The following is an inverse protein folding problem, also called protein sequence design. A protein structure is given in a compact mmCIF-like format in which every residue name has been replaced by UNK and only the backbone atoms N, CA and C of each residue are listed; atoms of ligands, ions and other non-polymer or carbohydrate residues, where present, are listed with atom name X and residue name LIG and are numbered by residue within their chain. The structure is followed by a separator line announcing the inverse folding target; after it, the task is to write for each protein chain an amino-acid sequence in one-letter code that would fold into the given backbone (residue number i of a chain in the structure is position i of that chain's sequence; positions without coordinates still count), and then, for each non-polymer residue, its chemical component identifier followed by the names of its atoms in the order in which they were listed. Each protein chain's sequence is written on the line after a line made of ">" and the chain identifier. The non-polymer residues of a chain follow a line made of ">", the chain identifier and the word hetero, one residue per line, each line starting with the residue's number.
data_IF_805813655536
#
_entry.id   IF_805813655536
#
_cell.length_a   1.000
_cell.length_b   1.000
_cell.length_c   1.000
_cell.angle_alpha   90.00
_cell.angle_beta   90.00
_cell.angle_gamma   90.00
#
_symmetry.space_group_name_H-M   'P 1'
#
loop_
_entity.id
_entity.type
_entity.pdbx_description
1 polymer ?
#
# COMPACT_ATOMS: atom_id res chain seq x y z
N UNK A 1 -11.35 -14.37 12.95
CA UNK A 1 -12.45 -14.35 14.18
C UNK A 1 -13.65 -14.38 13.75
N UNK A 2 -14.36 -14.24 12.77
CA UNK A 2 -15.40 -14.27 11.99
C UNK A 2 -16.36 -12.73 12.72
N UNK A 3 -15.45 -11.82 13.10
CA UNK A 3 -16.37 -10.82 13.41
C UNK A 3 -16.28 -9.70 12.33
N UNK A 4 -17.83 -9.17 11.97
CA UNK A 4 -17.99 -7.93 11.56
C UNK A 4 -17.57 -6.57 12.46
N UNK A 5 -16.88 -5.89 11.43
CA UNK A 5 -15.63 -5.04 12.86
C UNK A 5 -16.67 -3.74 12.60
N UNK A 6 -17.50 -3.84 11.35
CA UNK A 6 -18.44 -2.34 11.19
C UNK A 6 -19.37 -2.32 10.02
N UNK A 7 -20.42 -1.68 9.90
CA UNK A 7 -21.47 -1.85 8.77
C UNK A 7 -21.25 -1.09 7.67
N UNK A 8 -20.49 0.16 7.65
CA UNK A 8 -20.68 1.43 6.96
C UNK A 8 -18.92 1.95 6.40
N UNK A 9 -18.04 1.25 5.36
CA UNK A 9 -16.75 1.32 5.54
C UNK A 9 -16.43 2.51 4.49
N UNK A 10 -15.54 3.34 4.96
CA UNK A 10 -14.95 4.51 4.05
C UNK A 10 -13.51 4.27 3.37
N UNK A 11 -12.97 4.30 2.30
CA UNK A 11 -11.25 3.77 2.64
C UNK A 11 -10.84 4.65 1.88
N UNK A 12 -9.61 5.15 2.45
CA UNK A 12 -8.59 5.72 1.67
C UNK A 12 -7.12 5.76 1.17
N UNK A 13 -6.75 5.64 -0.30
CA UNK A 13 -6.03 4.75 -0.70
C UNK A 13 -6.42 3.75 -1.79
N UNK A 14 -6.12 4.19 -2.79
CA UNK A 14 -6.54 3.18 -4.33
C UNK A 14 -5.28 1.88 -4.38
N UNK A 15 -4.25 1.99 -4.02
CA UNK A 15 -3.53 0.73 -3.72
C UNK A 15 -3.83 -0.62 -3.32
N UNK A 16 -3.31 -1.50 -3.64
CA UNK A 16 -3.69 -3.29 -3.70
C UNK A 16 -4.18 -3.52 -2.64
N UNK A 17 -4.00 -2.57 -1.14
CA UNK A 17 -4.01 -2.92 0.34
C UNK A 17 -5.56 -2.63 0.07
N UNK A 18 -6.11 -1.29 -0.25
CA UNK A 18 -6.83 -0.27 0.36
C UNK A 18 -8.20 -1.70 -0.97
N UNK A 19 -8.13 -1.69 -2.12
CA UNK A 19 -8.84 -2.09 -3.10
C UNK A 19 -9.10 -3.46 -2.86
N UNK A 20 -7.98 -4.56 -2.14
CA UNK A 20 -8.23 -5.80 -1.54
C UNK A 20 -9.38 -5.73 -0.17
N UNK A 21 -8.97 -5.25 0.16
CA UNK A 21 -9.54 -4.62 1.92
C UNK A 21 -11.38 -4.70 1.71
N UNK A 22 -11.13 -3.59 0.71
CA UNK A 22 -12.61 -3.06 0.54
C UNK A 22 -13.48 -4.24 0.15
N UNK A 23 -12.91 -4.99 -1.30
CA UNK A 23 -13.61 -6.12 -1.99
C UNK A 23 -14.14 -7.25 -0.49
N UNK A 24 -13.16 -7.53 0.17
CA UNK A 24 -13.06 -8.34 1.39
C UNK A 24 -14.32 -7.91 2.64
N UNK A 25 -14.58 -6.73 2.17
CA UNK A 25 -15.50 -6.09 3.54
C UNK A 25 -16.81 -5.87 2.50
N UNK A 26 -16.83 -5.62 1.29
CA UNK A 26 -18.05 -7.03 0.72
C UNK A 26 -18.72 -7.61 0.51
N UNK A 27 -17.70 -8.71 0.76
CA UNK A 27 -17.75 -10.20 0.62
C UNK A 27 -18.07 -10.61 2.03
N UNK A 28 -17.89 -9.65 3.63
CA UNK A 28 -18.10 -9.86 4.47
C UNK A 28 -19.27 -9.11 4.81
N UNK A 29 -20.27 -8.72 4.19
CA UNK A 29 -21.44 -7.91 3.94
C UNK A 29 -21.45 -6.70 4.55
N UNK A 30 -20.08 -6.09 4.46
CA UNK A 30 -20.01 -4.37 4.80
C UNK A 30 -20.32 -3.14 3.53
N UNK A 31 -21.40 -2.88 3.87
CA UNK A 31 -21.36 -1.33 2.47
C UNK A 31 -20.25 -0.86 2.83
N UNK A 32 -19.49 -0.64 1.77
CA UNK A 32 -18.40 0.08 1.04
C UNK A 32 -18.49 1.48 0.74
N UNK A 33 -19.12 2.30 1.42
CA UNK A 33 -19.80 3.93 0.89
C UNK A 33 -19.00 4.27 0.04
N UNK A 34 -17.57 4.38 0.11
CA UNK A 34 -16.70 5.20 -1.22
C UNK A 34 -15.04 4.58 -1.36
N UNK A 35 -14.60 5.22 -1.97
CA UNK A 35 -13.39 5.10 -1.80
C UNK A 35 -12.55 6.20 -2.25
N UNK A 36 -11.81 6.70 -1.86
CA UNK A 36 -11.25 8.15 -2.70
C UNK A 36 -9.32 7.75 -2.81
N UNK A 37 -8.73 8.14 -4.14
CA UNK A 37 -7.30 8.06 -3.93
C UNK A 37 -6.67 9.71 -4.11
N UNK A 38 -5.40 9.57 -4.16
CA UNK A 38 -5.26 11.34 -4.51
C UNK A 38 -4.44 11.11 -5.60
N UNK A 39 -4.42 10.04 -6.27
CA UNK A 39 -3.50 10.27 -7.58
C UNK A 39 -4.87 10.16 -8.41
N UNK A 40 -4.20 10.64 -9.68
CA UNK A 40 -4.99 10.90 -10.62
C UNK A 40 -5.53 9.12 -11.44
N UNK A 41 -5.27 8.03 -11.08
CA UNK A 41 -5.97 6.93 -10.94
C UNK A 41 -5.65 5.99 -9.74
N UNK A 42 -5.76 5.15 -9.80
CA UNK A 42 -5.33 4.26 -8.39
C UNK A 42 -4.44 3.75 -8.82
N UNK A 43 -3.42 3.10 -7.97
CA UNK A 43 -1.90 2.56 -8.12
C UNK A 43 -2.22 0.82 -7.72
N UNK A 44 -3.05 0.16 -7.36
CA UNK A 44 -3.13 -0.86 -7.32
C UNK A 44 -3.60 -1.58 -8.58
N UNK A 45 -3.55 -3.26 -8.93
CA UNK A 45 -3.99 -3.87 -9.64
C UNK A 45 -5.29 -3.57 -10.71
N UNK A 46 -5.18 -3.24 -11.56
CA UNK A 46 -6.70 -2.66 -12.68
C UNK A 46 -7.81 -4.08 -12.16
N UNK A 47 -7.43 -5.21 -12.16
CA UNK A 47 -8.62 -6.25 -11.61
C UNK A 47 -9.27 -5.61 -10.25
N UNK A 48 -8.43 -5.33 -9.39
CA UNK A 48 -9.18 -5.25 -7.93
C UNK A 48 -10.19 -3.97 -7.97
N UNK A 49 -9.23 -2.84 -9.05
CA UNK A 49 -10.33 -1.71 -9.18
C UNK A 49 -11.41 -1.85 -9.92
N UNK A 50 -11.34 -2.82 -10.76
CA UNK A 50 -12.57 -3.02 -11.56
C UNK A 50 -13.70 -4.11 -10.71
N UNK A 51 -13.35 -5.00 -10.12
CA UNK A 51 -13.88 -5.72 -9.34
C UNK A 51 -15.12 -4.69 -8.35
N UNK A 52 -14.57 -3.73 -7.98
CA UNK A 52 -14.98 -2.61 -6.79
C UNK A 52 -16.14 -1.62 -7.95
N UNK A 53 -15.58 -1.44 -8.88
CA UNK A 53 -16.62 -0.69 -9.82
C UNK A 53 -17.79 -1.35 -10.51
N UNK A 54 -17.92 -2.82 -10.68
CA UNK A 54 -18.98 -3.56 -10.72
C UNK A 54 -19.19 -4.34 -9.50
N UNK A 55 -19.16 -3.87 -8.37
CA UNK A 55 -20.24 -3.81 -7.66
C UNK A 55 -20.56 -2.70 -6.75
N UNK A 56 -20.24 -1.68 -8.04
CA UNK A 56 -21.04 -0.25 -7.29
C UNK A 56 -20.43 0.71 -6.56
N UNK A 57 -19.38 0.47 -6.16
CA UNK A 57 -18.62 1.01 -5.15
C UNK A 57 -18.05 2.65 -5.79
N UNK A 58 -18.70 3.43 -5.47
CA UNK A 58 -17.73 5.22 -5.93
C UNK A 58 -16.36 5.19 -5.16
N UNK A 59 -15.87 5.26 -6.50
CA UNK A 59 -14.16 5.70 -6.35
C UNK A 59 -13.80 6.92 -7.22
N UNK A 60 -13.22 7.76 -6.12
CA UNK A 60 -12.71 9.43 -6.27
C UNK A 60 -11.53 9.45 -6.32
N UNK A 61 -10.99 9.34 -7.72
CA UNK A 61 -9.67 9.96 -7.89
C UNK A 61 -9.05 11.36 -7.74
N UNK A 62 -8.26 11.83 -7.57
CA UNK A 62 -7.56 12.84 -7.05
C UNK A 62 -8.33 14.00 -6.11
N UNK A 63 -8.73 12.85 -5.03
CA UNK A 63 -9.72 13.12 -3.80
C UNK A 63 -8.47 12.73 -2.50
N UNK A 64 -8.88 13.59 -1.25
CA UNK A 64 -8.21 13.37 -0.55
C UNK A 64 -8.82 13.66 1.17
N UNK A 65 -8.90 13.16 2.08
CA UNK A 65 -9.74 13.32 3.34
C UNK A 65 -9.32 14.37 3.80
N UNK A 66 -10.24 15.49 4.20
CA UNK A 66 -10.11 16.67 4.97
C UNK A 66 -10.51 16.78 6.16
N UNK A 67 -11.56 15.80 6.85
CA UNK A 67 -11.90 15.29 7.57
C UNK A 67 -12.55 14.31 8.57
N UNK A 68 -12.27 14.05 9.20
CA UNK A 68 -13.40 12.72 9.83
C UNK A 68 -14.19 13.32 11.17
N UNK A 69 -15.37 13.08 10.95
CA UNK A 69 -16.14 13.86 11.62
C UNK A 69 -17.05 12.65 13.02
N UNK A 70 -17.41 12.98 14.07
CA UNK A 70 -17.70 12.39 15.23
C UNK A 70 -18.00 12.91 16.45
N UNK A 71 -18.65 12.29 17.51
CA UNK A 71 -18.26 13.29 18.67
C UNK A 71 -17.69 11.80 19.78
N UNK A 72 -17.79 10.43 19.75
CA UNK A 72 -17.52 9.70 20.19
C UNK A 72 -16.29 8.45 19.84
N UNK A 73 -16.80 8.28 18.21
CA UNK A 73 -16.77 7.46 17.39
C UNK A 73 -16.93 8.34 16.09
N UNK A 74 -17.01 7.69 15.12
CA UNK A 74 -16.66 7.97 13.57
C UNK A 74 -17.78 8.19 13.00
N UNK A 75 -18.37 9.23 12.45
CA UNK A 75 -19.93 9.42 12.30
C UNK A 75 -20.10 9.48 10.71
N UNK A 76 -18.83 10.23 9.96
CA UNK A 76 -18.87 10.38 8.59
C UNK A 76 -17.63 10.99 8.01
N UNK A 77 -16.96 10.97 6.86
CA UNK A 77 -16.05 11.34 6.37
C UNK A 77 -16.09 12.51 5.22
N UNK A 78 -15.61 13.31 5.11
CA UNK A 78 -15.42 14.72 4.12
C UNK A 78 -14.22 14.43 3.12
N UNK A 79 -14.35 14.25 2.33
CA UNK A 79 -13.50 14.50 1.34
C UNK A 79 -13.44 15.42 0.42
N UNK A 80 -12.34 16.21 -0.58
CA UNK A 80 -12.21 17.20 -1.39
C UNK A 80 -11.33 16.81 -2.54
N UNK A 81 -11.58 17.29 -3.46
CA UNK A 81 -10.81 16.86 -4.81
C UNK A 81 -9.62 18.03 -5.04
N UNK A 82 -8.30 17.26 -5.11
CA UNK A 82 -7.06 18.06 -4.96
C UNK A 82 -6.76 18.88 -6.14
N UNK A 83 -5.81 20.05 -6.41
CA UNK A 83 -5.34 20.47 -6.94
C UNK A 83 -3.84 20.01 -7.47
N UNK A 84 -2.91 20.27 -8.53
CA UNK A 84 -2.05 19.92 -9.27
C UNK A 84 -0.99 20.41 -7.57
N UNK A 85 -1.22 20.78 -7.19
CA UNK A 85 -0.19 21.37 -6.02
C UNK A 85 -0.53 20.87 -4.87
N UNK A 86 -1.40 19.13 -4.91
CA UNK A 86 -1.86 18.40 -3.65
C UNK A 86 -2.97 19.58 -2.67
N UNK A 87 -3.34 20.50 -2.79
CA UNK A 87 -4.06 20.73 -1.86
C UNK A 87 -5.58 20.65 -2.42
N UNK A 88 -6.63 20.66 -0.91
CA UNK A 88 -8.15 20.68 -1.22
C UNK A 88 -8.37 21.62 -1.89
N UNK A 89 -9.03 21.29 -2.67
CA UNK A 89 -9.66 22.68 -3.52
C UNK A 89 -11.34 22.73 -2.63
N UNK A 90 -11.55 24.42 -2.52
CA UNK A 90 -12.82 24.72 -1.81
C UNK A 90 -13.78 24.36 -2.74
N UNK A 91 -15.04 24.33 -2.23
CA UNK A 91 -16.94 24.11 -2.63
C UNK A 91 -16.31 22.45 -3.80
N UNK A 92 -15.75 21.83 -3.51
CA UNK A 92 -15.64 20.38 -3.75
C UNK A 92 -15.96 19.42 -3.18
N UNK A 93 -16.18 20.07 -1.77
CA UNK A 93 -16.31 18.57 -0.82
C UNK A 93 -17.56 17.58 -0.91
N UNK A 94 -17.30 16.49 -0.54
CA UNK A 94 -18.24 15.89 -0.40
C UNK A 94 -18.00 14.28 0.84
N UNK A 95 -19.42 14.43 1.44
CA UNK A 95 -19.71 14.01 2.90
C UNK A 95 -20.34 12.67 2.88
N UNK A 96 -19.91 12.06 3.56
CA UNK A 96 -20.40 10.18 3.09
C UNK A 96 -20.31 9.58 4.56
N UNK A 97 -21.88 9.88 5.09
CA UNK A 97 -22.23 8.50 6.36
C UNK A 97 -21.19 7.06 6.36
N UNK A 98 -20.24 6.92 7.41
CA UNK A 98 -19.56 5.86 7.89
C UNK A 98 -19.25 5.87 8.95
N UNK A 99 -19.13 4.53 9.80
CA UNK A 99 -18.43 4.48 10.98
C UNK A 99 -17.56 3.68 11.20
N UNK A 100 -16.48 3.94 10.10
CA UNK A 100 -15.39 3.29 9.83
C UNK A 100 -14.74 3.71 8.94
N UNK A 101 -13.34 4.66 9.53
CA UNK A 101 -12.32 4.56 7.78
C UNK A 101 -11.04 3.88 7.72
N UNK A 102 -10.94 3.51 6.51
CA UNK A 102 -9.59 2.42 6.48
C UNK A 102 -8.71 3.48 5.98
N UNK A 103 -7.74 3.34 6.40
CA UNK A 103 -6.27 3.84 6.06
C UNK A 103 -5.45 3.31 4.97
N UNK A 104 -5.25 3.10 4.08
CA UNK A 104 -4.13 2.57 3.38
C UNK A 104 -3.57 3.22 1.77
N UNK A 105 -2.82 3.95 2.80
CA UNK A 105 -2.23 5.07 1.98
C UNK A 105 -0.36 5.11 1.75
N UNK A 106 -0.31 3.68 2.49
CA UNK A 106 1.18 3.29 2.09
C UNK A 106 1.68 3.03 3.32
N UNK A 107 2.99 2.44 3.17
CA UNK A 107 3.49 1.53 4.70
C UNK A 107 5.30 2.06 4.57
N UNK A 108 5.88 2.22 5.74
CA UNK A 108 7.14 2.44 5.85
C UNK A 108 7.82 1.37 6.26
N UNK A 109 8.86 1.10 6.07
CA UNK A 109 9.87 -0.47 6.32
C UNK A 109 9.67 0.14 8.27
N UNK A 110 10.02 -1.01 8.99
CA UNK A 110 10.51 -0.62 9.99
C UNK A 110 11.98 -1.08 10.30
N UNK A 111 12.72 0.53 10.15
CA UNK A 111 14.48 0.03 9.62
C UNK A 111 15.27 0.52 10.91
N UNK A 112 14.69 0.94 11.63
CA UNK A 112 14.84 1.17 13.13
C UNK A 112 16.26 0.82 13.36
N UNK A 113 16.16 -0.68 13.52
CA UNK A 113 17.47 -1.56 14.58
C UNK A 113 18.30 -1.37 12.98
N UNK A 114 18.37 -1.30 11.72
CA UNK A 114 19.21 -1.19 10.49
C UNK A 114 19.85 0.09 10.67
N UNK A 115 18.80 1.24 10.73
CA UNK A 115 19.65 2.71 10.93
C UNK A 115 20.69 2.95 12.57
N UNK A 116 20.69 2.20 13.49
CA UNK A 116 21.09 1.81 14.70
C UNK A 116 22.45 1.38 14.58
N UNK A 117 22.11 0.21 13.71
CA UNK A 117 23.16 -0.83 14.09
C UNK A 117 24.23 0.14 12.89
N UNK A 118 24.00 0.70 11.61
CA UNK A 118 24.86 1.61 11.21
C UNK A 118 25.33 2.73 11.87
N UNK A 119 24.83 3.20 12.80
CA UNK A 119 25.38 4.61 13.61
C UNK A 119 26.57 4.05 14.78
N UNK A 120 26.81 3.00 14.89
CA UNK A 120 27.40 2.13 15.67
C UNK A 120 28.23 0.82 14.63
N UNK A 121 28.82 1.57 13.26
CA UNK A 121 29.59 0.77 12.42
C UNK A 121 29.08 -0.75 12.25
N UNK A 122 28.53 -1.23 12.90
CA UNK A 122 28.56 -2.96 12.63
C UNK A 122 27.59 -3.25 11.48
N UNK A 123 28.32 -4.46 11.01
CA UNK A 123 27.88 -5.20 10.01
C UNK A 123 26.55 -5.64 9.88
N UNK A 124 25.70 -5.07 9.02
CA UNK A 124 24.34 -5.14 8.95
C UNK A 124 23.66 -5.12 7.28
N UNK A 125 22.38 -6.08 7.52
CA UNK A 125 21.91 -6.57 6.39
C UNK A 125 20.19 -6.15 6.26
N UNK A 126 19.78 -5.62 5.63
CA UNK A 126 18.26 -5.86 5.88
C UNK A 126 17.39 -6.30 3.84
N UNK A 127 16.57 -7.04 4.30
CA UNK A 127 16.00 -7.80 3.10
C UNK A 127 14.33 -7.80 3.72
N UNK A 128 13.20 -7.95 2.46
CA UNK A 128 12.74 -7.99 2.16
C UNK A 128 11.47 -6.77 3.12
N UNK A 129 10.39 -6.76 3.43
CA UNK A 129 9.85 -5.68 4.20
C UNK A 129 10.70 -4.79 4.92
N UNK A 130 11.91 -5.03 5.56
CA UNK A 130 12.44 -4.79 5.80
C UNK A 130 13.80 -3.54 5.46
N UNK A 131 13.71 -3.73 4.43
CA UNK A 131 14.32 -2.96 3.59
C UNK A 131 13.55 -2.48 2.80
N UNK A 132 12.60 -2.72 2.19
CA UNK A 132 11.19 -2.07 1.53
C UNK A 132 9.93 -3.16 1.07
N UNK A 133 8.87 -2.50 1.59
CA UNK A 133 7.45 -3.10 1.59
C UNK A 133 6.76 -3.11 -0.02
N UNK A 134 7.03 -4.51 -0.26
CA UNK A 134 6.81 -4.94 -1.69
C UNK A 134 5.53 -5.67 -1.78
N UNK A 135 5.46 -6.48 -2.61
CA UNK A 135 5.17 -8.19 -2.61
C UNK A 135 5.83 -8.90 -2.37
N UNK A 136 5.23 -10.30 -2.17
CA UNK A 136 5.82 -11.09 -1.13
C UNK A 136 7.00 -12.28 -2.04
N UNK A 137 6.92 -11.90 -2.98
CA UNK A 137 7.77 -12.27 -4.37
C UNK A 137 9.06 -11.62 -4.06
N UNK A 138 8.96 -10.21 -4.28
CA UNK A 138 10.02 -9.27 -3.87
C UNK A 138 10.55 -9.49 -2.69
N UNK A 139 10.11 -9.96 -1.71
CA UNK A 139 10.68 -9.95 -0.19
C UNK A 139 11.52 -11.49 -0.07
N UNK A 140 10.96 -12.16 -0.80
CA UNK A 140 11.86 -13.33 -1.05
C UNK A 140 13.05 -13.23 -1.75
N UNK A 141 12.73 -12.76 -2.69
CA UNK A 141 14.67 -12.95 -3.89
C UNK A 141 15.32 -11.38 -3.32
N UNK A 142 14.80 -10.11 -2.61
CA UNK A 142 15.52 -9.61 -1.85
C UNK A 142 16.28 -10.37 -0.36
N UNK A 143 15.58 -11.56 0.35
CA UNK A 143 16.04 -11.91 1.49
C UNK A 143 17.10 -13.17 0.77
N UNK A 144 16.75 -13.62 -0.17
CA UNK A 144 17.73 -14.59 -0.71
C UNK A 144 18.99 -14.30 -1.36
N UNK A 145 18.96 -12.78 -1.86
CA UNK A 145 20.32 -12.09 -1.99
C UNK A 145 21.26 -11.56 -0.75
N UNK A 146 20.84 -10.98 0.08
CA UNK A 146 20.68 -10.99 1.45
C UNK A 146 21.72 -12.11 2.33
N UNK A 147 20.74 -13.07 2.34
CA UNK A 147 21.84 -14.56 2.59
C UNK A 147 22.60 -15.00 2.30
N UNK A 148 22.40 -14.84 0.71
CA UNK A 148 24.20 -14.71 0.02
C UNK A 148 25.76 -13.81 0.37
N UNK A 149 25.03 -12.64 0.73
CA UNK A 149 26.00 -11.77 0.69
C UNK A 149 26.27 -11.97 2.66
N UNK A 150 25.00 -12.19 3.13
CA UNK A 150 25.36 -12.54 4.73
C UNK A 150 26.47 -13.68 5.25
N UNK A 151 26.30 -14.38 4.02
CA UNK A 151 26.95 -16.01 4.01
C UNK A 151 28.67 -15.69 3.43
N UNK A 152 28.88 -14.68 2.41
CA UNK A 152 29.99 -14.09 1.62
C UNK A 152 30.61 -13.43 2.82
N UNK A 153 30.19 -12.33 3.58
CA UNK A 153 30.76 -11.65 4.94
C UNK A 153 31.38 -12.54 5.77
N UNK A 154 30.47 -13.75 5.99
CA UNK A 154 31.18 -14.83 7.04
C UNK A 154 32.06 -15.79 6.15
N UNK A 155 32.57 -15.63 5.20
CA UNK A 155 34.27 -16.02 4.57
C UNK A 155 33.89 -17.71 4.15
N UNK A 156 32.40 -17.34 4.03
CA UNK A 156 31.61 -18.29 3.27
C UNK A 156 31.81 -18.73 2.03
N UNK A 157 32.02 -19.40 0.81
CA UNK A 157 32.06 -19.51 -1.22
C UNK A 157 30.89 -19.59 -1.31
N UNK A 158 30.36 -18.49 -1.64
CA UNK A 158 29.04 -18.61 -2.07
C UNK A 158 28.52 -18.16 -3.60
N UNK A 159 29.58 -18.74 -4.31
CA UNK A 159 30.04 -17.88 -5.78
C UNK A 159 29.42 -16.46 -6.28
N UNK A 160 29.19 -16.41 -7.14
CA UNK A 160 28.63 -15.18 -7.17
C UNK A 160 26.87 -14.84 -7.62
N UNK A 161 26.19 -13.91 -7.26
CA UNK A 161 25.02 -13.83 -7.60
C UNK A 161 24.73 -13.34 -8.56
N UNK A 162 23.63 -13.86 -9.30
CA UNK A 162 23.01 -14.32 -10.23
C UNK A 162 23.01 -12.79 -10.83
N UNK A 163 23.10 -11.87 -12.08
CA UNK A 163 22.47 -10.30 -12.20
C UNK A 163 21.32 -10.23 -12.24
N UNK A 164 20.42 -11.44 -12.78
CA UNK A 164 19.12 -11.50 -12.87
C UNK A 164 18.58 -11.63 -11.61
N UNK A 165 19.32 -12.06 -10.39
CA UNK A 165 18.69 -12.33 -9.48
C UNK A 165 17.97 -10.56 -8.78
N UNK A 166 18.99 -9.80 -8.91
CA UNK A 166 18.92 -8.42 -8.99
C UNK A 166 17.89 -7.70 -9.46
N UNK A 167 18.15 -8.48 -11.24
CA UNK A 167 17.06 -7.38 -11.88
C UNK A 167 15.14 -8.21 -11.69
N UNK A 168 15.20 -9.14 -11.05
CA UNK A 168 14.36 -9.92 -10.92
C UNK A 168 13.48 -9.18 -9.81
N UNK A 169 14.07 -9.01 -8.72
CA UNK A 169 13.92 -8.53 -7.58
C UNK A 169 13.26 -7.14 -8.02
N UNK A 170 13.77 -6.11 -8.45
CA UNK A 170 13.78 -5.13 -8.45
C UNK A 170 12.59 -4.85 -9.56
N UNK A 171 12.12 -5.95 -10.59
CA UNK A 171 10.81 -5.79 -11.44
C UNK A 171 9.58 -6.04 -10.40
N UNK A 172 10.45 -7.11 -9.35
CA UNK A 172 8.80 -7.53 -8.24
C UNK A 172 8.72 -6.29 -7.37
N UNK A 173 9.38 -5.51 -7.08
CA UNK A 173 8.99 -4.10 -6.31
C UNK A 173 8.71 -2.93 -6.96
N UNK A 174 8.81 -3.10 -8.37
CA UNK A 174 7.89 -2.40 -9.13
C UNK A 174 6.39 -1.97 -9.19
N UNK A 175 5.85 -0.71 -9.15
CA UNK A 175 4.36 -0.77 -8.56
C UNK A 175 3.53 -0.90 -9.54
N UNK A 176 2.23 -1.58 -9.21
CA UNK A 176 1.29 -2.43 -10.15
C UNK A 176 1.36 -1.08 -10.97
N UNK A 177 0.48 -1.67 -12.57
CA UNK A 177 0.35 -0.80 -13.11
C UNK A 177 1.48 0.05 -13.95
N UNK A 178 2.83 -0.19 -13.84
CA UNK A 178 3.93 -0.14 -14.42
C UNK A 178 4.03 -1.16 -15.40
N UNK A 179 3.58 -1.13 -16.55
CA UNK A 179 3.80 -2.07 -17.72
C UNK A 179 5.60 -1.69 -17.79
N UNK A 180 5.88 -2.89 -17.68
CA UNK A 180 7.73 -3.84 -18.14
C UNK A 180 7.19 -4.38 -19.25
N UNK A 181 7.37 -3.08 -20.28
CA UNK A 181 7.65 -4.02 -21.73
C UNK A 181 8.95 -4.06 -21.48
N UNK A 182 9.44 -6.03 -22.06
CA UNK A 182 10.48 -6.09 -22.15
C UNK A 182 10.71 -5.95 -23.58
N UNK A 183 12.31 -4.82 -23.55
CA UNK A 183 12.60 -4.94 -24.94
C UNK A 183 14.03 -6.14 -25.12
#
# INVERSE_FOLDING_TARGET
>A
DLVRPTERLFVVGGGNVGLIAAYHALQAGIQVVGLCEAMADCGGYKVHKDKLVRMGVPIYTSHTVVSANGTAEVESVTIAALDPAWRPVSGTQKTFACDTVLVAVGLDPCDEFLKKAREFGLPVFAGGDAEEIAEASAAMFTGKIRGLEIARSLGRDVGEIPPEWHKTAEVLKSRPGAIVTEE
#
